data_IF_278024389632
#
_entry.id   IF_278024389632
#
_cell.length_a   1.000
_cell.length_b   1.000
_cell.length_c   1.000
_cell.angle_alpha   90.00
_cell.angle_beta   90.00
_cell.angle_gamma   90.00
#
_symmetry.space_group_name_H-M   'P 1'
#
loop_
_entity.id
_entity.type
_entity.pdbx_description
1 polymer ?
#
# COMPACT_ATOMS: atom_id res chain seq x y z
N UNK A 1 -18.02 -11.44 7.11
CA UNK A 1 -18.18 -10.48 7.43
C UNK A 1 -17.51 -9.34 6.78
N UNK A 2 -18.24 -8.14 6.51
CA UNK A 2 -17.65 -7.11 5.63
C UNK A 2 -16.57 -6.55 6.20
N UNK A 3 -15.40 -6.30 4.74
CA UNK A 3 -13.94 -5.62 5.94
C UNK A 3 -14.30 -4.26 5.72
N UNK A 4 -13.84 -4.20 7.23
CA UNK A 4 -13.88 -2.21 7.70
C UNK A 4 -12.97 -1.53 6.68
N UNK A 5 -12.87 -0.92 6.08
CA UNK A 5 -12.00 -0.29 5.15
C UNK A 5 -11.57 1.17 5.71
N UNK A 6 -10.23 1.34 6.34
CA UNK A 6 -9.77 2.43 6.97
C UNK A 6 -9.02 2.70 5.86
N UNK A 7 -8.47 4.63 6.15
CA UNK A 7 -7.68 5.55 5.66
C UNK A 7 -6.71 5.37 6.61
N UNK A 8 -5.29 5.16 5.88
CA UNK A 8 -4.37 5.38 6.54
C UNK A 8 -3.59 7.46 5.92
N UNK A 9 -3.61 7.75 6.67
CA UNK A 9 -3.12 9.33 6.45
C UNK A 9 -1.88 9.52 6.55
N UNK A 10 -0.56 9.87 5.32
CA UNK A 10 0.88 10.25 5.75
C UNK A 10 0.77 11.66 5.06
N UNK A 11 1.55 12.57 6.12
CA UNK A 11 1.76 13.58 5.84
C UNK A 11 3.27 13.66 5.18
N UNK A 12 3.37 14.36 3.91
CA UNK A 12 4.91 14.74 3.60
C UNK A 12 4.44 15.59 2.49
N UNK A 13 6.07 16.16 1.93
CA UNK A 13 5.82 16.82 0.85
C UNK A 13 5.67 16.55 -0.74
N UNK A 14 5.01 17.68 -1.21
CA UNK A 14 4.85 17.48 -2.84
C UNK A 14 6.22 16.58 -3.66
N UNK A 15 7.28 16.86 -3.36
CA UNK A 15 8.46 16.36 -3.92
C UNK A 15 9.00 14.59 -3.36
N UNK A 16 8.22 14.41 -2.03
CA UNK A 16 8.38 13.06 -1.60
C UNK A 16 7.06 12.10 -2.25
N UNK A 17 5.83 12.86 -2.41
CA UNK A 17 5.01 12.29 -2.89
C UNK A 17 5.22 11.95 -4.30
N UNK A 18 5.82 12.82 -5.34
CA UNK A 18 5.70 12.46 -6.72
C UNK A 18 7.25 11.80 -6.74
N UNK A 19 8.08 12.08 -6.35
CA UNK A 19 9.51 10.65 -6.14
C UNK A 19 8.57 9.46 -5.95
N UNK A 20 8.16 8.72 -4.88
CA UNK A 20 7.34 7.94 -4.56
C UNK A 20 6.41 7.41 -5.72
N UNK A 21 5.41 8.20 -6.31
CA UNK A 21 4.64 7.84 -7.43
C UNK A 21 5.62 6.97 -8.39
N UNK A 22 6.61 7.84 -8.68
CA UNK A 22 7.96 7.34 -10.12
C UNK A 22 8.35 6.13 -9.36
N UNK A 23 8.83 5.64 -8.25
CA UNK A 23 9.45 4.62 -7.60
C UNK A 23 8.44 3.55 -7.81
N UNK A 24 7.00 3.74 -7.45
CA UNK A 24 6.04 2.52 -7.18
C UNK A 24 5.18 2.42 -8.89
N UNK A 25 5.19 3.13 -9.90
CA UNK A 25 5.09 3.01 -11.39
C UNK A 25 6.38 1.83 -11.86
N UNK A 26 7.82 2.07 -11.49
CA UNK A 26 8.95 1.37 -12.05
C UNK A 26 8.79 0.09 -10.89
N UNK A 27 8.37 -0.44 -10.19
CA UNK A 27 7.92 -1.37 -9.39
C UNK A 27 6.79 -2.48 -10.49
N UNK A 28 5.80 -1.75 -10.76
CA UNK A 28 4.64 -1.99 -11.59
C UNK A 28 3.38 -1.82 -10.16
N UNK A 29 3.83 -1.12 -9.47
CA UNK A 29 2.83 -0.55 -7.99
C UNK A 29 2.13 0.13 -8.08
N UNK A 30 1.13 0.38 -7.30
CA UNK A 30 0.48 2.22 -6.98
C UNK A 30 1.47 2.40 -5.67
N UNK A 31 0.87 3.44 -5.60
CA UNK A 31 1.46 4.35 -4.67
C UNK A 31 1.07 3.43 -2.75
N UNK A 32 0.06 3.14 -2.86
CA UNK A 32 -0.79 2.52 -1.53
C UNK A 32 0.25 0.92 -1.74
N UNK A 33 0.45 0.63 -2.79
CA UNK A 33 0.77 -1.53 -2.83
C UNK A 33 2.69 -1.40 -2.07
N UNK A 34 3.03 0.03 -2.73
CA UNK A 34 4.37 0.18 -2.20
C UNK A 34 4.46 0.38 -1.06
N UNK A 35 3.75 1.40 -0.39
CA UNK A 35 4.12 1.70 0.94
C UNK A 35 3.62 0.42 1.71
N UNK A 36 2.62 -0.54 1.51
CA UNK A 36 1.99 -1.33 1.80
C UNK A 36 3.72 -2.84 2.19
N UNK A 37 4.12 -3.21 0.71
CA UNK A 37 5.18 -3.57 0.61
C UNK A 37 6.43 -3.40 1.61
N UNK A 38 6.25 -1.65 1.77
CA UNK A 38 7.58 -1.47 2.99
C UNK A 38 7.48 -1.46 4.33
N UNK A 39 6.01 -1.40 4.71
CA UNK A 39 5.36 -2.18 6.26
C UNK A 39 5.31 -3.45 6.20
N UNK A 40 5.27 -4.44 5.26
CA UNK A 40 6.01 -5.70 5.32
C UNK A 40 7.35 -6.20 5.97
N UNK A 41 8.23 -4.89 5.66
CA UNK A 41 9.74 -5.13 5.18
C UNK A 41 10.56 -4.40 6.96
N UNK A 42 9.11 -4.06 7.73
CA UNK A 42 9.09 -3.61 8.87
C UNK A 42 10.11 -4.56 10.14
N UNK A 43 10.25 -5.86 9.52
CA UNK A 43 10.27 -6.81 10.74
C UNK A 43 9.55 -7.36 11.59
N UNK A 44 8.23 -6.89 11.46
CA UNK A 44 6.76 -7.38 12.70
C UNK A 44 6.36 -8.71 11.37
N UNK A 45 6.20 -10.01 12.26
CA UNK A 45 5.58 -10.72 11.35
C UNK A 45 4.37 -11.05 11.19
N UNK A 46 3.52 -10.55 12.39
CA UNK A 46 2.26 -10.10 12.29
C UNK A 46 1.46 -9.33 11.48
N UNK A 47 1.96 -7.77 11.34
CA UNK A 47 2.11 -6.90 10.18
C UNK A 47 2.53 -7.12 8.75
N UNK A 48 3.49 -8.43 8.63
CA UNK A 48 3.86 -8.86 7.06
C UNK A 48 2.46 -10.49 6.58
N UNK A 49 2.18 -10.62 7.52
CA UNK A 49 1.25 -11.32 7.15
C UNK A 49 -0.36 -10.76 6.83
N UNK A 50 -0.27 -9.52 8.32
CA UNK A 50 -1.80 -8.75 7.20
C UNK A 50 -1.47 -7.94 6.14
N UNK A 51 -0.10 -7.29 5.67
CA UNK A 51 -0.22 -6.81 4.81
C UNK A 51 -0.70 -7.66 3.38
N UNK A 52 0.15 -8.74 3.47
CA UNK A 52 0.36 -10.01 2.26
C UNK A 52 -1.39 -10.44 1.77
N UNK A 53 -1.80 -10.54 3.26
CA UNK A 53 -3.44 -10.41 2.92
C UNK A 53 -4.13 -9.79 2.62
N UNK A 54 -4.12 -8.50 2.88
CA UNK A 54 -4.47 -6.94 2.19
C UNK A 54 -4.22 -7.17 0.47
N UNK A 55 -2.77 -7.08 0.26
CA UNK A 55 -2.24 -7.19 -1.24
C UNK A 55 -3.15 -8.59 -2.13
N UNK A 56 -2.94 -9.54 -1.58
CA UNK A 56 -4.52 -10.44 -2.38
C UNK A 56 -5.18 -10.05 -2.66
N UNK A 57 -6.26 -9.76 -1.44
CA UNK A 57 -7.54 -9.18 -2.10
C UNK A 57 -7.93 -7.85 -2.36
N UNK A 58 -6.68 -7.29 -2.15
CA UNK A 58 -7.02 -5.75 -2.64
C UNK A 58 -7.68 -5.80 -4.37
N UNK A 59 -8.76 -4.68 -5.02
CA UNK A 59 -9.27 -5.01 -5.97
C UNK A 59 -8.40 -4.28 -7.06
N UNK A 60 -8.38 -5.06 -7.92
CA UNK A 60 -7.34 -4.02 -9.18
C UNK A 60 -7.96 -2.50 -8.98
N UNK A 61 -6.50 -1.83 -9.55
CA UNK A 61 -6.95 -0.46 -10.08
C UNK A 61 -8.03 0.01 -10.94
N UNK A 62 -9.31 0.70 -10.60
CA UNK A 62 -10.13 1.13 -11.71
C UNK A 62 -11.65 0.23 -11.23
N UNK A 63 -11.41 -0.95 -10.03
CA UNK A 63 -12.69 -1.78 -9.69
C UNK A 63 -13.21 -1.17 -8.44
N UNK A 64 -13.97 -0.35 -7.82
CA UNK A 64 -14.70 0.02 -6.59
C UNK A 64 -14.03 -0.87 -5.43
N UNK A 65 -14.18 -0.61 -4.20
CA UNK A 65 -14.16 -0.87 -3.17
C UNK A 65 -15.21 -1.76 -2.43
#
# INVERSE_FOLDING_TARGET
MSRKIVSMQIRVTEAVRERAKKVAKTHGDTLSELVLKLLANTGDKELKRLVENELKERPKPGRPW
#
